data_IF_385950942479
#
_entry.id   IF_385950942479
#
_cell.length_a   1.000
_cell.length_b   1.000
_cell.length_c   1.000
_cell.angle_alpha   90.00
_cell.angle_beta   90.00
_cell.angle_gamma   90.00
#
_symmetry.space_group_name_H-M   'P 1'
#
loop_
_entity.id
_entity.type
_entity.pdbx_description
1 polymer ?
#
# COMPACT_ATOMS: atom_id res chain seq x y z
N UNK A 1 -31.44 -7.80 -4.62
CA UNK A 1 -32.22 -9.26 -4.56
C UNK A 1 -31.36 -10.45 -4.28
N UNK A 2 -31.19 -11.48 -3.72
CA UNK A 2 -29.82 -12.40 -3.79
C UNK A 2 -29.99 -13.25 -4.88
N UNK A 3 -29.06 -13.62 -5.44
CA UNK A 3 -29.36 -15.01 -6.60
C UNK A 3 -30.13 -15.91 -6.68
N UNK A 4 -30.10 -16.48 -5.12
CA UNK A 4 -31.07 -17.77 -5.58
C UNK A 4 -32.50 -17.93 -5.41
N UNK A 5 -33.00 -16.04 -5.22
CA UNK A 5 -34.10 -15.83 -4.91
C UNK A 5 -34.53 -15.29 -6.62
N UNK A 6 -33.29 -14.42 -7.07
CA UNK A 6 -33.52 -14.54 -9.01
C UNK A 6 -33.96 -15.57 -9.68
N UNK A 7 -33.06 -17.06 -9.30
CA UNK A 7 -33.40 -17.91 -10.21
C UNK A 7 -34.67 -18.65 -9.85
N UNK A 8 -35.15 -18.55 -8.34
CA UNK A 8 -36.05 -18.64 -8.07
C UNK A 8 -37.52 -18.17 -8.58
N UNK A 9 -37.84 -16.80 -8.81
CA UNK A 9 -38.33 -15.34 -9.46
C UNK A 9 -38.47 -15.96 -10.85
N UNK A 10 -37.40 -16.17 -11.60
CA UNK A 10 -37.26 -16.20 -12.68
C UNK A 10 -37.74 -17.47 -13.39
N UNK A 11 -37.44 -18.50 -12.55
CA UNK A 11 -37.98 -20.22 -12.72
C UNK A 11 -39.52 -19.99 -12.50
N UNK A 12 -39.77 -19.41 -11.54
CA UNK A 12 -42.14 -19.04 -11.36
C UNK A 12 -42.36 -18.43 -12.30
N UNK A 13 -41.39 -17.11 -13.10
CA UNK A 13 -42.01 -16.32 -14.18
C UNK A 13 -42.06 -17.38 -15.25
N UNK A 14 -41.38 -17.86 -15.63
CA UNK A 14 -41.08 -18.89 -16.66
C UNK A 14 -42.32 -19.81 -16.90
N UNK A 15 -42.87 -20.41 -15.69
CA UNK A 15 -44.14 -21.09 -15.58
C UNK A 15 -45.72 -20.67 -15.47
N UNK A 16 -45.57 -19.18 -14.60
CA UNK A 16 -46.72 -18.38 -14.29
C UNK A 16 -47.22 -17.55 -15.38
N UNK A 17 -45.84 -16.81 -15.81
CA UNK A 17 -46.44 -15.27 -16.45
C UNK A 17 -47.22 -16.41 -17.93
N UNK A 18 -46.56 -16.91 -18.81
CA UNK A 18 -47.74 -18.01 -19.78
C UNK A 18 -48.94 -18.63 -19.30
N UNK A 19 -48.90 -19.56 -18.10
CA UNK A 19 -50.38 -19.66 -17.78
C UNK A 19 -50.88 -18.80 -17.40
N UNK A 20 -50.77 -17.77 -16.66
CA UNK A 20 -51.68 -16.37 -16.53
C UNK A 20 -52.14 -16.19 -17.69
N UNK A 21 -51.07 -15.31 -18.68
CA UNK A 21 -51.67 -14.81 -19.95
C UNK A 21 -52.58 -15.63 -21.16
N UNK A 22 -52.43 -17.24 -20.47
CA UNK A 22 -53.08 -18.43 -21.45
C UNK A 22 -54.38 -18.04 -20.80
N UNK A 23 -54.43 -17.73 -19.68
CA UNK A 23 -55.98 -18.51 -18.78
C UNK A 23 -56.31 -17.03 -18.86
N UNK A 24 -55.76 -15.43 -19.09
CA UNK A 24 -56.67 -14.02 -19.69
C UNK A 24 -56.92 -14.32 -20.87
N UNK A 25 -56.24 -15.07 -22.02
CA UNK A 25 -56.89 -15.19 -23.22
C UNK A 25 -57.75 -16.03 -23.22
N UNK A 26 -58.02 -16.93 -22.88
CA UNK A 26 -59.27 -17.76 -22.33
C UNK A 26 -60.41 -17.70 -22.19
N UNK A 27 -60.04 -16.67 -20.92
CA UNK A 27 -61.10 -15.75 -20.38
C UNK A 27 -61.59 -14.50 -21.29
N UNK A 28 -61.25 -13.71 -21.79
CA UNK A 28 -61.27 -13.18 -22.86
C UNK A 28 -62.21 -13.43 -24.56
N UNK A 29 -61.87 -15.26 -24.47
CA UNK A 29 -62.40 -15.39 -25.35
C UNK A 29 -63.83 -15.65 -25.01
N UNK A 30 -64.07 -16.68 -24.23
CA UNK A 30 -65.65 -17.41 -23.82
C UNK A 30 -66.24 -15.52 -23.01
N UNK A 31 -65.76 -14.47 -23.11
CA UNK A 31 -66.74 -13.58 -22.76
C UNK A 31 -67.10 -12.70 -24.07
N UNK A 32 -66.60 -13.19 -25.42
CA UNK A 32 -66.58 -13.14 -26.76
C UNK A 32 -67.78 -13.59 -27.33
N UNK A 33 -67.80 -15.02 -26.90
CA UNK A 33 -68.76 -15.40 -27.44
C UNK A 33 -69.69 -16.04 -26.65
N UNK A 34 -69.95 -15.94 -25.51
CA UNK A 34 -70.87 -14.95 -24.31
C UNK A 34 -71.53 -13.97 -25.20
N UNK A 35 -71.27 -13.27 -25.67
CA UNK A 35 -71.94 -12.10 -26.40
C UNK A 35 -72.63 -12.70 -27.42
N UNK A 36 -71.50 -13.37 -28.40
CA UNK A 36 -71.98 -13.56 -29.98
C UNK A 36 -73.75 -14.71 -29.39
N UNK A 37 -73.33 -15.09 -28.53
CA UNK A 37 -74.70 -16.02 -28.32
C UNK A 37 -75.41 -15.48 -27.78
N UNK A 38 -75.71 -14.55 -27.04
CA UNK A 38 -76.47 -13.15 -26.54
C UNK A 38 -77.36 -12.74 -27.66
N UNK A 39 -76.26 -12.09 -28.39
CA UNK A 39 -76.51 -11.06 -29.54
C UNK A 39 -77.13 -12.29 -30.80
N UNK A 40 -77.03 -13.51 -31.05
CA UNK A 40 -77.54 -14.28 -31.97
C UNK A 40 -79.00 -15.19 -30.79
N UNK A 41 -78.99 -15.07 -30.06
CA UNK A 41 -80.25 -15.23 -29.13
C UNK A 41 -81.02 -13.85 -29.24
N UNK A 42 -81.09 -12.71 -29.06
CA UNK A 42 -81.71 -12.06 -29.62
C UNK A 42 -82.32 -11.61 -30.65
N UNK A 43 -81.21 -12.16 -32.08
CA UNK A 43 -81.99 -12.05 -33.04
C UNK A 43 -82.69 -13.15 -33.57
N UNK A 44 -82.66 -14.44 -32.58
CA UNK A 44 -84.03 -15.48 -32.88
C UNK A 44 -85.04 -15.20 -32.22
N UNK A 45 -85.06 -14.78 -30.90
CA UNK A 45 -87.06 -13.57 -30.50
C UNK A 45 -87.12 -13.10 -31.46
N UNK A 46 -86.85 -12.65 -32.57
CA UNK A 46 -88.07 -11.40 -33.52
C UNK A 46 -88.40 -12.03 -34.69
N UNK A 47 -88.34 -13.53 -34.84
CA UNK A 47 -88.99 -14.21 -35.71
C UNK A 47 -89.62 -15.91 -35.38
N UNK A 48 -90.79 -15.46 -34.89
CA UNK A 48 -92.00 -16.36 -34.50
C UNK A 48 -91.96 -17.37 -36.03
N UNK A 49 -91.33 -18.32 -36.58
CA UNK A 49 -92.22 -19.32 -37.06
C UNK A 49 -91.77 -20.29 -37.13
N UNK A 50 -92.01 -21.32 -36.68
CA UNK A 50 -92.00 -23.01 -36.80
C UNK A 50 -91.01 -23.73 -38.36
N UNK A 51 -90.17 -24.56 -37.97
CA UNK A 51 -89.80 -25.79 -38.36
C UNK A 51 -88.59 -26.25 -37.45
N UNK A 52 -89.09 -27.65 -37.06
CA UNK A 52 -88.20 -28.53 -36.34
C UNK A 52 -87.04 -29.30 -37.64
N UNK A 53 -85.76 -28.55 -37.80
CA UNK A 53 -84.79 -29.51 -38.72
C UNK A 53 -83.95 -29.64 -37.71
N UNK A 54 -83.34 -30.67 -36.84
CA UNK A 54 -82.30 -31.03 -36.42
C UNK A 54 -81.11 -31.78 -36.84
N UNK A 55 -80.59 -30.64 -37.96
CA UNK A 55 -79.76 -30.54 -38.66
C UNK A 55 -78.41 -30.29 -37.42
N UNK A 56 -77.32 -30.60 -37.22
CA UNK A 56 -76.33 -30.44 -36.30
C UNK A 56 -75.41 -29.09 -37.18
N UNK A 57 -75.41 -27.56 -36.89
CA UNK A 57 -75.01 -27.15 -38.44
C UNK A 57 -73.27 -27.47 -38.52
N UNK A 58 -73.13 -27.88 -39.28
CA UNK A 58 -71.58 -28.36 -40.23
C UNK A 58 -70.97 -26.89 -39.90
N UNK A 59 -71.17 -25.81 -39.43
CA UNK A 59 -70.56 -24.56 -39.57
C UNK A 59 -69.95 -24.41 -37.90
N UNK A 60 -70.02 -24.87 -37.42
CA UNK A 60 -69.41 -25.67 -35.43
C UNK A 60 -68.16 -25.88 -36.03
N UNK A 61 -68.34 -27.17 -37.08
CA UNK A 61 -66.55 -27.68 -36.91
C UNK A 61 -65.70 -26.49 -37.61
N UNK A 62 -65.70 -26.04 -38.43
CA UNK A 62 -65.13 -24.99 -38.75
C UNK A 62 -64.32 -23.99 -38.15
N UNK A 63 -65.40 -23.70 -37.39
CA UNK A 63 -65.33 -22.26 -36.47
C UNK A 63 -64.45 -22.85 -35.21
N UNK A 64 -64.65 -23.83 -35.04
CA UNK A 64 -64.05 -24.68 -33.56
C UNK A 64 -62.45 -24.80 -34.08
N UNK A 65 -61.84 -25.04 -35.00
CA UNK A 65 -61.03 -25.55 -35.75
C UNK A 65 -60.30 -24.14 -36.12
N UNK A 66 -60.72 -22.84 -36.46
CA UNK A 66 -60.01 -21.51 -36.62
C UNK A 66 -59.77 -21.13 -35.61
N UNK A 67 -60.46 -20.97 -34.13
CA UNK A 67 -60.25 -20.80 -33.00
C UNK A 67 -59.07 -21.29 -32.30
N UNK A 68 -59.09 -22.79 -32.26
CA UNK A 68 -58.39 -23.69 -31.46
C UNK A 68 -56.88 -23.19 -32.40
N UNK A 69 -56.80 -23.36 -33.85
CA UNK A 69 -55.38 -22.13 -34.36
C UNK A 69 -54.92 -21.22 -33.79
N UNK A 70 -56.11 -20.29 -33.35
CA UNK A 70 -55.87 -18.87 -33.05
C UNK A 70 -54.82 -18.98 -31.68
N UNK A 71 -56.17 -19.89 -30.74
CA UNK A 71 -55.20 -19.85 -29.66
C UNK A 71 -53.73 -20.60 -29.31
N UNK A 72 -53.69 -21.62 -30.58
CA UNK A 72 -52.30 -22.29 -30.32
C UNK A 72 -51.86 -21.25 -30.86
N UNK A 73 -51.90 -20.16 -31.82
CA UNK A 73 -50.86 -19.18 -32.23
C UNK A 73 -50.26 -18.40 -30.90
N UNK A 74 -51.62 -17.94 -30.58
CA UNK A 74 -51.43 -16.78 -28.91
C UNK A 74 -50.52 -17.61 -28.26
N UNK A 75 -50.63 -18.91 -27.75
CA UNK A 75 -49.93 -19.39 -27.02
C UNK A 75 -48.44 -19.41 -27.54
N UNK A 76 -47.88 -19.75 -28.33
CA UNK A 76 -46.69 -20.01 -29.21
C UNK A 76 -46.17 -19.06 -29.18
N UNK A 77 -46.65 -17.55 -29.05
CA UNK A 77 -46.39 -16.40 -29.40
C UNK A 77 -45.78 -16.21 -28.12
N UNK A 78 -46.62 -16.00 -26.60
CA UNK A 78 -46.96 -15.76 -25.28
C UNK A 78 -45.28 -16.89 -24.95
N UNK A 79 -45.20 -17.69 -25.53
CA UNK A 79 -44.05 -18.37 -24.65
C UNK A 79 -42.80 -18.30 -25.87
N UNK A 80 -42.48 -18.11 -26.67
CA UNK A 80 -41.33 -17.57 -27.18
C UNK A 80 -40.97 -15.96 -26.65
N UNK A 81 -42.33 -15.15 -26.50
CA UNK A 81 -41.48 -13.96 -25.91
C UNK A 81 -41.05 -13.69 -24.45
N UNK A 82 -42.15 -14.54 -24.00
CA UNK A 82 -41.65 -15.20 -22.37
C UNK A 82 -39.83 -15.79 -22.56
N UNK A 83 -39.73 -16.92 -22.98
CA UNK A 83 -38.45 -17.78 -23.48
C UNK A 83 -37.64 -16.34 -23.42
N UNK A 84 -37.90 -15.47 -24.40
CA UNK A 84 -36.56 -14.60 -24.86
C UNK A 84 -36.23 -13.14 -23.65
N UNK A 85 -37.69 -13.21 -23.10
CA UNK A 85 -37.45 -11.95 -21.74
C UNK A 85 -36.54 -12.56 -20.90
N UNK A 86 -36.69 -13.70 -20.86
CA UNK A 86 -36.02 -14.49 -19.44
C UNK A 86 -34.62 -14.60 -19.54
N UNK A 87 -34.11 -15.44 -21.16
CA UNK A 87 -33.16 -15.32 -21.04
C UNK A 87 -32.32 -14.43 -21.67
N UNK A 88 -32.64 -13.00 -21.96
CA UNK A 88 -32.14 -11.84 -21.71
C UNK A 88 -31.67 -11.49 -20.66
N UNK A 89 -32.50 -11.31 -19.91
CA UNK A 89 -32.29 -11.03 -18.43
C UNK A 89 -31.53 -12.28 -17.68
N UNK A 90 -31.38 -13.69 -17.67
CA UNK A 90 -30.19 -14.58 -17.56
C UNK A 90 -28.83 -13.68 -18.02
N UNK A 91 -28.87 -13.87 -19.39
CA UNK A 91 -27.74 -13.10 -19.96
C UNK A 91 -26.87 -11.82 -19.79
N UNK A 92 -27.70 -10.63 -19.10
CA UNK A 92 -26.81 -10.03 -18.43
C UNK A 92 -27.11 -10.16 -17.07
N UNK A 93 -28.12 -10.90 -16.20
CA UNK A 93 -27.35 -10.94 -14.88
C UNK A 93 -26.26 -11.96 -14.53
N UNK A 94 -26.28 -12.63 -15.25
CA UNK A 94 -25.24 -13.84 -15.24
C UNK A 94 -24.11 -13.52 -16.13
N UNK A 95 -24.19 -13.91 -16.90
CA UNK A 95 -23.00 -14.26 -18.36
C UNK A 95 -22.28 -13.09 -18.09
N UNK A 96 -22.50 -11.72 -18.46
CA UNK A 96 -22.02 -10.44 -19.08
C UNK A 96 -20.91 -10.21 -17.23
N UNK A 97 -21.18 -10.04 -16.36
CA UNK A 97 -20.11 -9.87 -14.86
C UNK A 97 -19.62 -11.28 -15.09
N UNK A 98 -19.43 -12.84 -15.24
CA UNK A 98 -18.58 -13.02 -15.58
C UNK A 98 -17.49 -13.50 -16.38
N UNK A 99 -18.12 -13.02 -17.75
CA UNK A 99 -16.76 -12.33 -18.78
C UNK A 99 -16.27 -11.26 -18.54
N UNK A 100 -16.74 -10.31 -17.65
CA UNK A 100 -16.21 -9.37 -16.97
C UNK A 100 -14.99 -9.77 -16.08
N UNK A 101 -15.19 -10.82 -15.12
CA UNK A 101 -14.45 -11.77 -14.45
C UNK A 101 -13.43 -12.21 -14.96
N UNK A 102 -13.90 -13.15 -15.95
CA UNK A 102 -12.95 -13.59 -16.70
C UNK A 102 -11.80 -12.70 -17.49
N UNK A 103 -12.58 -11.46 -18.14
CA UNK A 103 -11.22 -10.66 -18.46
C UNK A 103 -10.25 -10.02 -17.58
N UNK A 104 -10.94 -9.61 -16.61
CA UNK A 104 -10.37 -9.30 -14.93
C UNK A 104 -9.24 -10.03 -15.04
N UNK A 105 -9.33 -11.77 -14.54
CA UNK A 105 -8.58 -12.59 -14.09
C UNK A 105 -7.73 -12.38 -15.09
N UNK A 106 -7.68 -12.62 -16.28
CA UNK A 106 -6.49 -12.45 -17.44
C UNK A 106 -5.87 -11.56 -17.50
N UNK A 107 -6.08 -10.14 -17.14
CA UNK A 107 -5.44 -9.32 -17.31
C UNK A 107 -4.56 -9.20 -16.05
N UNK A 108 -5.02 -9.70 -14.71
CA UNK A 108 -4.29 -9.90 -13.36
C UNK A 108 -3.31 -11.14 -13.85
N UNK A 109 -3.59 -12.06 -14.56
CA UNK A 109 -2.06 -12.68 -15.34
C UNK A 109 -1.17 -12.59 -15.77
N UNK A 110 -1.95 -11.68 -16.78
CA UNK A 110 -0.86 -10.78 -17.69
C UNK A 110 0.01 -9.86 -16.99
N UNK A 111 -0.40 -9.55 -15.71
CA UNK A 111 0.54 -8.18 -14.88
C UNK A 111 -0.24 -7.13 -15.03
N UNK A 112 -0.80 -6.91 -15.90
CA UNK A 112 -1.52 -5.87 -16.09
C UNK A 112 -2.72 -5.42 -15.10
N UNK A 113 -2.63 -4.48 -14.21
CA UNK A 113 -3.38 -4.27 -12.83
C UNK A 113 -4.01 -3.18 -13.34
N UNK A 114 -3.26 -1.95 -14.52
CA UNK A 114 -4.06 -0.75 -14.42
C UNK A 114 -5.25 -0.78 -15.20
N UNK A 115 -6.19 -1.60 -14.80
CA UNK A 115 -7.67 -1.39 -15.21
C UNK A 115 -8.97 -1.40 -14.15
N UNK A 116 -9.88 -1.02 -13.89
CA UNK A 116 -11.03 -0.95 -13.23
C UNK A 116 -11.97 -1.70 -13.41
N UNK A 117 -12.49 -2.34 -12.61
CA UNK A 117 -13.86 -3.12 -12.75
C UNK A 117 -14.88 -2.67 -12.35
N UNK A 118 -15.66 -1.95 -13.22
CA UNK A 118 -17.08 -1.62 -12.82
C UNK A 118 -18.05 -2.11 -12.17
N UNK A 119 -18.70 -1.82 -11.34
CA UNK A 119 -19.58 -2.75 -10.49
C UNK A 119 -20.87 -2.37 -10.75
N UNK A 120 -21.66 -2.53 -11.34
CA UNK A 120 -22.95 -2.10 -11.50
C UNK A 120 -23.99 -3.13 -10.95
N UNK A 121 -24.86 -2.57 -10.20
CA UNK A 121 -25.90 -3.42 -9.04
C UNK A 121 -25.56 -3.92 -7.58
N UNK A 122 -26.94 -4.53 -7.09
CA UNK A 122 -26.41 -4.64 -5.44
C UNK A 122 -27.00 -6.47 -5.48
N UNK A 123 -26.00 -7.17 -6.09
CA UNK A 123 -26.40 -8.77 -6.03
C UNK A 123 -25.16 -9.51 -5.26
N UNK A 124 -24.80 -10.06 -5.51
CA UNK A 124 -24.04 -11.12 -5.22
C UNK A 124 -22.87 -11.38 -6.07
N UNK A 125 -23.37 -11.07 -7.48
CA UNK A 125 -22.54 -10.98 -8.67
C UNK A 125 -21.53 -9.77 -8.51
N UNK A 126 -22.42 -8.24 -8.28
CA UNK A 126 -21.94 -7.50 -7.69
C UNK A 126 -20.54 -7.71 -6.64
N UNK A 127 -21.26 -7.87 -5.65
CA UNK A 127 -20.27 -8.19 -4.60
C UNK A 127 -19.15 -8.60 -4.70
N UNK A 128 -19.38 -10.06 -5.56
CA UNK A 128 -18.00 -10.88 -5.83
C UNK A 128 -17.04 -9.94 -7.01
N UNK A 129 -17.63 -8.86 -7.83
CA UNK A 129 -16.71 -8.39 -8.64
C UNK A 129 -16.35 -6.80 -7.87
N UNK A 130 -16.69 -6.72 -6.36
CA UNK A 130 -16.56 -5.37 -5.53
C UNK A 130 -15.12 -6.52 -4.81
N UNK A 131 -15.01 -7.54 -4.34
CA UNK A 131 -14.55 -8.15 -3.54
C UNK A 131 -13.30 -8.56 -4.62
N UNK A 132 -13.25 -8.62 -5.87
CA UNK A 132 -12.36 -8.91 -6.79
C UNK A 132 -11.59 -7.65 -6.79
N UNK A 133 -12.34 -6.47 -7.09
CA UNK A 133 -11.57 -5.07 -7.10
C UNK A 133 -10.53 -4.90 -5.91
N UNK A 134 -11.37 -5.29 -4.98
CA UNK A 134 -10.25 -4.74 -3.56
C UNK A 134 -9.46 -5.32 -3.88
N UNK A 135 -9.47 -6.79 -4.03
CA UNK A 135 -8.25 -7.38 -4.16
C UNK A 135 -7.16 -7.04 -5.11
N UNK A 136 -7.73 -6.91 -6.48
CA UNK A 136 -6.70 -6.23 -7.33
C UNK A 136 -5.93 -5.21 -6.61
N UNK A 137 -6.74 -4.05 -6.46
CA UNK A 137 -5.83 -2.84 -5.87
C UNK A 137 -4.96 -3.22 -5.02
N UNK A 138 -5.46 -3.93 -3.73
CA UNK A 138 -4.17 -4.58 -2.78
C UNK A 138 -3.37 -4.79 -3.61
N UNK A 139 -3.33 -5.49 -4.60
CA UNK A 139 -2.21 -6.25 -5.19
C UNK A 139 -1.57 -5.41 -6.06
N UNK A 140 -2.16 -4.20 -6.76
CA UNK A 140 -1.39 -3.21 -7.57
C UNK A 140 -0.55 -2.51 -6.01
N UNK A 141 -0.96 -2.25 -5.27
CA UNK A 141 -0.76 -1.22 -4.20
C UNK A 141 0.85 -2.22 -3.48
N UNK A 142 0.53 -3.25 -3.39
CA UNK A 142 1.69 -4.53 -3.04
C UNK A 142 2.46 -4.12 -4.10
N UNK A 143 2.40 -4.59 -5.58
CA UNK A 143 3.53 -4.54 -6.66
C UNK A 143 4.23 -3.30 -6.42
N UNK A 144 3.57 -2.45 -6.69
CA UNK A 144 4.48 -0.73 -6.73
C UNK A 144 4.99 -0.52 -5.71
N UNK A 145 4.91 -1.22 -4.14
CA UNK A 145 5.61 -1.14 -3.03
C UNK A 145 6.89 -1.88 -3.12
N UNK A 146 6.30 -2.94 -3.60
CA UNK A 146 7.79 -4.15 -4.05
C UNK A 146 9.35 -3.59 -5.05
N UNK A 147 8.49 -2.87 -6.17
CA UNK A 147 9.12 -2.02 -6.95
C UNK A 147 9.61 -0.99 -6.58
N UNK A 148 9.10 -0.06 -6.16
CA UNK A 148 9.75 0.82 -5.15
C UNK A 148 10.54 0.25 -4.33
N UNK A 149 10.55 -1.22 -3.22
CA UNK A 149 11.96 -1.37 -2.90
C UNK A 149 13.21 -1.94 -3.48
N UNK A 150 12.52 -2.75 -4.36
CA UNK A 150 13.75 -3.36 -5.44
C UNK A 150 14.47 -1.89 -6.41
N UNK A 151 13.62 -0.48 -6.46
CA UNK A 151 14.52 0.40 -6.76
C UNK A 151 15.60 1.00 -5.83
N UNK A 152 15.01 0.74 -4.82
CA UNK A 152 15.77 1.34 -3.11
C UNK A 152 17.16 0.61 -3.29
N UNK A 153 16.97 -0.76 -3.13
CA UNK A 153 17.78 -1.85 -2.75
C UNK A 153 19.05 -1.72 -3.96
N UNK A 154 18.45 -1.51 -5.13
CA UNK A 154 19.64 -1.20 -6.16
C UNK A 154 20.56 0.22 -6.02
N UNK A 155 19.73 0.84 -5.50
CA UNK A 155 20.35 2.57 -5.48
C UNK A 155 21.16 2.26 -4.30
N UNK A 156 21.02 1.60 -3.46
CA UNK A 156 21.57 0.78 -1.85
C UNK A 156 22.84 0.61 -2.71
N UNK A 157 23.05 -0.38 -3.33
CA UNK A 157 23.88 -1.14 -4.35
C UNK A 157 25.07 -0.74 -4.28
N UNK A 158 24.21 0.24 -5.37
CA UNK A 158 25.19 1.04 -6.22
C UNK A 158 25.77 2.49 -5.33
N UNK A 159 25.30 2.90 -4.60
CA UNK A 159 25.55 4.24 -3.45
C UNK A 159 27.25 3.32 -2.30
N UNK A 160 26.69 2.04 -1.90
CA UNK A 160 27.84 1.63 -1.23
C UNK A 160 28.76 1.00 -1.99
N UNK A 161 28.93 0.45 -3.19
CA UNK A 161 30.02 0.13 -3.85
C UNK A 161 30.69 1.40 -4.42
N UNK A 162 30.20 2.53 -4.67
CA UNK A 162 30.83 3.46 -4.68
C UNK A 162 31.63 4.30 -4.01
N UNK A 163 30.95 4.01 -2.89
CA UNK A 163 31.53 4.46 -1.36
C UNK A 163 32.39 3.77 -0.75
N UNK A 164 32.75 2.21 -0.92
CA UNK A 164 33.62 1.65 -0.68
C UNK A 164 34.69 1.42 -1.51
N UNK A 165 34.92 1.93 -2.80
CA UNK A 165 35.49 1.57 -4.14
C UNK A 165 36.18 2.93 -3.68
N UNK A 166 36.47 3.89 -2.54
CA UNK A 166 36.81 5.19 -2.65
C UNK A 166 38.10 5.35 -1.95
N UNK A 167 37.69 4.87 -0.60
CA UNK A 167 38.76 4.39 0.67
C UNK A 167 39.81 2.88 -0.44
N UNK A 168 39.56 2.34 -0.78
CA UNK A 168 40.02 1.02 -1.31
C UNK A 168 40.94 1.56 -2.41
N UNK A 169 40.52 2.90 -3.38
CA UNK A 169 41.07 3.20 -4.32
C UNK A 169 42.06 3.98 -3.40
N UNK A 170 41.84 4.65 -2.12
CA UNK A 170 43.02 5.53 -1.64
C UNK A 170 43.80 4.89 -0.94
N UNK A 171 43.46 3.28 -0.23
CA UNK A 171 45.02 2.58 -0.05
C UNK A 171 45.59 1.90 -0.92
N UNK A 172 45.22 1.58 -1.37
CA UNK A 172 45.69 0.60 -2.90
C UNK A 172 47.06 1.82 -3.29
N UNK A 173 46.36 3.11 -3.39
CA UNK A 173 47.24 4.32 -3.72
C UNK A 173 48.74 4.20 -2.92
N UNK A 174 48.24 4.44 -1.52
CA UNK A 174 49.54 4.62 -0.71
C UNK A 174 50.38 3.58 -0.13
N UNK A 175 49.72 2.12 -0.64
CA UNK A 175 50.52 1.21 -0.70
C UNK A 175 51.78 0.76 -2.01
N UNK A 176 50.52 1.30 -2.96
CA UNK A 176 51.72 1.20 -3.83
C UNK A 176 52.93 2.51 -4.05
N UNK A 177 52.46 3.67 -3.50
CA UNK A 177 53.53 4.74 -3.08
C UNK A 177 54.34 4.33 -2.24
N UNK A 178 54.34 3.61 -1.35
CA UNK A 178 54.87 2.80 -0.38
C UNK A 178 56.14 2.06 -1.09
N UNK A 179 55.35 0.65 -2.06
CA UNK A 179 56.07 0.28 -2.76
C UNK A 179 57.39 0.70 -3.78
N UNK A 180 56.84 1.54 -4.19
CA UNK A 180 57.52 2.91 -5.16
C UNK A 180 58.32 3.50 -4.74
N UNK A 181 58.69 3.59 -3.20
CA UNK A 181 59.64 4.47 -2.54
C UNK A 181 59.02 5.46 -2.47
N UNK A 182 58.04 6.07 -2.90
CA UNK A 182 57.68 7.61 -2.80
C UNK A 182 57.21 7.78 -1.25
N UNK A 183 57.45 7.07 -0.44
CA UNK A 183 57.24 7.62 1.21
C UNK A 183 58.90 6.96 1.82
N UNK A 184 60.12 8.18 1.47
CA UNK A 184 61.23 8.37 0.99
C UNK A 184 61.60 8.50 2.73
N UNK A 185 61.03 9.11 3.66
CA UNK A 185 61.27 9.30 4.92
C UNK A 185 60.53 8.87 5.93
N UNK A 186 60.91 8.75 7.25
CA UNK A 186 59.95 8.04 8.93
C UNK A 186 58.86 8.80 8.86
N UNK A 187 58.99 10.47 8.33
CA UNK A 187 57.25 11.07 8.45
C UNK A 187 56.36 10.74 7.26
N UNK A 188 56.74 10.95 5.90
CA UNK A 188 56.60 10.47 5.15
C UNK A 188 55.41 8.68 5.57
N UNK A 189 56.37 7.85 5.79
CA UNK A 189 55.66 6.78 6.16
C UNK A 189 54.58 6.83 6.90
N UNK A 190 54.95 7.25 8.09
CA UNK A 190 53.93 7.43 9.34
C UNK A 190 52.74 7.77 8.74
N UNK A 191 52.44 8.83 7.77
CA UNK A 191 51.84 9.37 7.27
C UNK A 191 50.86 8.66 6.43
N UNK A 192 51.57 7.98 5.49
CA UNK A 192 50.80 7.10 4.54
C UNK A 192 50.37 5.68 5.30
N UNK A 193 50.87 5.08 6.44
CA UNK A 193 50.04 4.52 7.10
C UNK A 193 49.14 4.42 8.16
N UNK A 194 49.60 5.98 8.91
CA UNK A 194 47.97 6.51 9.23
C UNK A 194 46.71 6.42 8.07
N UNK A 195 47.12 6.98 7.19
CA UNK A 195 45.86 7.53 5.86
C UNK A 195 45.48 6.36 5.77
N UNK A 196 46.26 4.64 5.84
CA UNK A 196 45.69 3.63 5.23
C UNK A 196 45.01 2.80 6.55
N UNK A 197 45.26 3.26 7.78
CA UNK A 197 44.76 2.80 8.78
C UNK A 197 42.81 3.58 9.02
N UNK A 198 43.59 5.16 8.62
CA UNK A 198 42.39 5.58 8.87
C UNK A 198 40.93 5.21 7.83
N UNK A 199 41.63 4.98 6.25
CA UNK A 199 40.81 4.26 5.05
C UNK A 199 40.29 3.11 5.59
N UNK A 200 41.04 2.13 6.69
CA UNK A 200 40.30 0.91 6.65
C UNK A 200 39.34 0.79 7.72
N UNK A 201 39.21 1.66 8.97
CA UNK A 201 38.99 2.08 9.44
C UNK A 201 37.08 2.42 9.16
N UNK A 202 37.47 3.88 7.95
CA UNK A 202 35.91 3.96 7.58
C UNK A 202 35.26 2.97 6.64
N UNK A 203 36.09 2.17 6.20
CA UNK A 203 35.53 0.84 5.41
C UNK A 203 34.53 0.15 6.54
N UNK A 204 35.25 -0.36 7.35
CA UNK A 204 35.07 -1.23 8.33
C UNK A 204 33.46 -0.49 9.18
N UNK A 205 33.47 0.61 9.47
CA UNK A 205 32.15 1.45 9.48
C UNK A 205 30.90 1.49 8.84
N UNK A 206 31.20 1.32 7.32
CA UNK A 206 30.47 1.38 6.80
C UNK A 206 29.96 -0.11 6.36
N UNK A 207 30.98 -1.35 6.50
CA UNK A 207 30.46 -2.79 6.34
C UNK A 207 29.69 -2.76 7.87
N UNK A 208 29.70 -2.10 8.82
CA UNK A 208 29.18 -2.28 10.08
C UNK A 208 27.90 -2.13 9.44
N UNK A 209 27.57 -0.41 9.49
CA UNK A 209 26.36 0.21 8.70
C UNK A 209 25.24 -0.40 7.83
N UNK A 210 25.88 -1.42 7.12
CA UNK A 210 25.77 -2.22 5.90
C UNK A 210 24.78 -3.40 6.66
N UNK A 211 25.65 -4.03 7.38
CA UNK A 211 25.11 -5.27 8.27
C UNK A 211 23.86 -4.92 9.03
N UNK A 212 24.33 -3.99 9.28
CA UNK A 212 22.73 -3.60 10.56
C UNK A 212 21.46 -2.97 9.62
N UNK A 213 22.24 -2.27 8.74
CA UNK A 213 20.38 -2.20 7.72
C UNK A 213 20.11 -3.23 7.27
N UNK A 214 21.24 -4.27 6.79
CA UNK A 214 20.61 -5.61 6.04
C UNK A 214 19.42 -6.31 7.25
N UNK A 215 19.69 -6.25 8.72
CA UNK A 215 18.96 -6.98 10.20
C UNK A 215 18.24 -5.88 10.30
N UNK A 216 17.81 -5.20 9.87
CA UNK A 216 16.88 -3.92 10.02
C UNK A 216 16.14 -4.44 9.10
N UNK A 217 16.29 -4.03 7.34
CA UNK A 217 15.14 -5.06 6.77
C UNK A 217 14.47 -6.27 7.07
N UNK A 218 15.58 -6.73 7.62
CA UNK A 218 14.45 -7.99 7.70
C UNK A 218 13.48 -8.78 8.96
N UNK A 219 13.50 -7.37 9.68
CA UNK A 219 13.11 -6.91 10.77
C UNK A 219 13.67 -8.31 12.28
N UNK A 220 15.08 -8.60 12.08
CA UNK A 220 15.66 -9.45 12.63
C UNK A 220 16.91 -8.31 13.61
N UNK A 221 16.57 -7.41 14.02
CA UNK A 221 17.30 -6.78 15.25
C UNK A 221 17.23 -7.62 16.21
N UNK A 222 18.29 -8.29 16.89
CA UNK A 222 17.43 -8.91 18.77
C UNK A 222 17.60 -7.80 19.39
N UNK A 223 16.33 -6.85 19.86
CA UNK A 223 16.26 -6.26 21.16
C UNK A 223 16.44 -6.58 22.21
N UNK A 224 17.67 -6.30 22.98
CA UNK A 224 17.82 -6.47 24.24
C UNK A 224 16.81 -5.20 25.39
N UNK A 225 15.40 -5.51 25.60
CA UNK A 225 15.01 -4.35 26.01
C UNK A 225 15.15 -4.67 27.52
N UNK A 226 15.65 -3.66 28.30
CA UNK A 226 15.81 -3.51 29.85
C UNK A 226 15.57 -2.38 30.34
N UNK A 227 15.00 -2.24 31.34
CA UNK A 227 14.45 -1.02 32.59
C UNK A 227 16.30 0.00 32.80
N UNK A 228 16.29 1.12 32.02
CA UNK A 228 17.28 1.78 32.37
C UNK A 228 17.20 3.13 33.28
N UNK A 229 18.10 3.42 33.95
CA UNK A 229 18.13 4.43 34.92
C UNK A 229 18.50 5.86 33.93
N UNK A 230 17.28 6.91 34.10
CA UNK A 230 17.86 7.61 32.54
C UNK A 230 18.86 8.47 33.48
N UNK A 231 19.00 8.92 34.55
CA UNK A 231 20.35 9.99 34.87
C UNK A 231 21.56 9.51 35.05
N UNK A 232 21.32 8.10 34.95
CA UNK A 232 23.12 7.19 35.23
C UNK A 232 23.34 6.89 33.27
N UNK A 233 22.59 6.46 32.83
CA UNK A 233 22.16 6.10 31.15
C UNK A 233 22.87 7.21 30.45
N UNK A 234 22.35 8.44 30.56
CA UNK A 234 22.66 9.45 30.02
C UNK A 234 24.02 10.03 30.38
N UNK A 235 23.96 10.20 31.47
CA UNK A 235 25.19 10.81 32.44
C UNK A 235 26.30 10.21 31.75
N UNK A 236 26.35 8.74 31.60
CA UNK A 236 27.63 7.74 31.13
C UNK A 236 27.52 8.14 29.84
N UNK A 237 26.51 8.23 28.91
CA UNK A 237 27.14 8.47 27.57
C UNK A 237 27.21 9.86 27.32
N UNK A 238 26.63 10.55 28.18
CA UNK A 238 27.40 12.56 28.07
C UNK A 238 29.09 12.55 28.34
N UNK A 239 29.53 11.51 29.02
CA UNK A 239 31.16 11.10 30.26
C UNK A 239 31.54 10.94 28.75
N UNK A 240 30.99 9.48 27.77
CA UNK A 240 31.88 9.11 26.61
C UNK A 240 32.08 9.85 25.34
N UNK A 241 31.20 10.55 25.82
CA UNK A 241 31.19 12.04 24.36
C UNK A 241 31.65 12.92 24.63
N UNK A 242 31.94 13.14 25.77
CA UNK A 242 33.05 14.28 26.27
C UNK A 242 34.01 14.48 26.15
N UNK A 243 34.72 13.35 26.14
CA UNK A 243 36.06 12.22 26.17
C UNK A 243 36.23 12.74 24.40
N UNK A 244 35.40 11.79 23.83
CA UNK A 244 35.76 11.70 21.85
C UNK A 244 35.80 13.67 21.49
N UNK A 245 34.65 14.19 22.46
CA UNK A 245 34.37 15.85 21.29
C UNK A 245 35.38 16.62 22.34
N UNK A 246 36.34 16.44 23.30
CA UNK A 246 37.50 17.17 23.64
C UNK A 246 39.06 16.95 22.79
N UNK A 247 38.84 15.54 22.15
CA UNK A 247 39.83 15.37 20.82
C UNK A 247 39.60 16.36 19.77
N UNK A 248 38.46 16.49 19.60
CA UNK A 248 38.15 17.26 18.29
C UNK A 248 37.94 18.55 18.63
N UNK A 249 38.17 19.26 19.31
CA UNK A 249 38.03 20.48 19.53
C UNK A 249 36.52 20.87 20.18
N UNK A 250 35.48 20.17 20.43
CA UNK A 250 33.83 20.64 20.31
C UNK A 250 33.68 20.32 21.80
N UNK A 251 32.75 21.81 21.92
CA UNK A 251 32.32 21.56 23.08
C UNK A 251 30.65 20.87 23.73
N UNK A 252 31.04 19.74 24.46
CA UNK A 252 29.35 19.21 24.79
C UNK A 252 29.03 19.62 26.12
N UNK A 253 27.80 20.14 25.93
CA UNK A 253 26.94 20.89 26.84
C UNK A 253 25.79 19.72 27.00
N UNK A 254 26.03 19.27 28.50
CA UNK A 254 24.56 18.52 29.01
C UNK A 254 23.89 18.88 29.69
N UNK A 255 22.54 18.44 29.50
CA UNK A 255 21.63 19.34 30.70
C UNK A 255 20.44 17.96 30.98
N UNK A 256 20.32 17.55 32.40
CA UNK A 256 19.49 16.48 32.77
C UNK A 256 18.15 17.18 33.61
N UNK A 257 16.86 17.18 32.95
CA UNK A 257 15.86 17.91 33.22
C UNK A 257 15.00 16.82 33.97
N UNK A 258 15.54 15.55 34.24
CA UNK A 258 14.36 14.26 34.47
C UNK A 258 14.57 14.32 36.56
N UNK A 259 13.59 13.81 36.73
CA UNK A 259 13.71 13.57 38.54
C UNK A 259 14.70 12.51 38.50
N UNK A 260 14.93 12.24 39.61
CA UNK A 260 16.42 11.04 39.99
C UNK A 260 15.55 9.81 40.32
N UNK A 261 15.54 8.62 39.58
CA UNK A 261 15.14 7.67 40.01
C UNK A 261 13.62 7.49 38.75
N UNK A 262 13.95 7.85 37.77
CA UNK A 262 13.08 7.91 36.45
C UNK A 262 13.57 6.57 35.65
N UNK A 263 12.85 5.71 35.45
CA UNK A 263 13.33 4.68 34.41
C UNK A 263 12.53 4.52 33.22
N UNK A 264 13.54 3.57 32.37
CA UNK A 264 12.51 3.63 30.83
C UNK A 264 12.62 2.47 29.94
N UNK A 265 12.07 1.59 29.47
CA UNK A 265 11.94 0.14 28.88
C UNK A 265 12.96 0.49 27.41
N UNK A 266 14.29 0.10 27.34
CA UNK A 266 14.80 0.46 25.94
C UNK A 266 16.03 -0.40 26.26
N UNK A 267 16.72 -0.34 24.95
CA UNK A 267 17.49 -1.41 24.61
C UNK A 267 18.98 -0.28 24.41
N UNK A 268 19.79 -0.16 25.60
CA UNK A 268 20.50 0.78 26.02
C UNK A 268 21.67 0.95 24.88
N UNK A 269 21.85 -0.30 24.34
CA UNK A 269 23.36 -0.20 22.88
C UNK A 269 22.14 0.33 21.81
N UNK A 270 20.86 0.05 21.33
CA UNK A 270 20.41 0.49 20.27
C UNK A 270 20.02 2.17 20.15
N UNK A 271 19.94 2.48 21.85
CA UNK A 271 19.53 4.18 22.02
C UNK A 271 21.07 5.03 22.12
N UNK A 272 22.15 4.22 22.44
CA UNK A 272 23.22 4.47 22.50
C UNK A 272 23.76 5.05 20.86
N UNK A 273 23.54 4.02 20.05
CA UNK A 273 23.89 4.07 18.37
C UNK A 273 23.06 5.32 17.99
N UNK A 274 22.17 5.31 18.21
CA UNK A 274 20.76 6.33 17.94
C UNK A 274 21.59 7.73 18.18
N UNK A 275 22.01 7.99 19.40
CA UNK A 275 22.94 9.17 19.86
C UNK A 275 24.07 9.54 19.11
N UNK A 276 24.85 8.24 19.07
CA UNK A 276 26.20 8.40 18.32
C UNK A 276 26.11 8.73 16.48
N UNK A 277 24.93 8.04 16.25
CA UNK A 277 24.70 8.43 14.64
C UNK A 277 24.07 10.23 14.74
N UNK A 278 23.28 10.32 15.40
CA UNK A 278 23.11 11.74 15.73
C UNK A 278 24.09 12.65 15.41
N UNK A 279 25.18 12.73 16.83
CA UNK A 279 26.45 13.34 17.25
C UNK A 279 27.43 13.08 16.26
N UNK A 280 27.77 12.05 15.15
CA UNK A 280 29.07 11.69 14.14
C UNK A 280 27.92 13.08 13.44
N UNK A 281 26.96 12.82 12.66
CA UNK A 281 26.49 13.96 11.77
C UNK A 281 26.62 15.52 12.13
N UNK A 282 26.30 15.63 13.36
CA UNK A 282 26.82 17.30 13.93
C UNK A 282 27.80 17.28 13.81
N UNK A 283 29.25 16.29 13.74
CA UNK A 283 30.29 16.83 13.86
C UNK A 283 30.73 16.66 12.05
N UNK A 284 29.88 16.38 11.47
CA UNK A 284 30.42 15.88 10.18
C UNK A 284 30.13 17.62 9.39
N UNK A 285 29.12 18.05 9.92
CA UNK A 285 28.22 19.36 9.25
C UNK A 285 28.35 20.28 9.71
N UNK A 286 29.90 20.12 10.80
CA UNK A 286 30.29 21.69 12.04
C UNK A 286 31.07 22.33 11.26
N UNK A 287 30.86 23.41 10.60
CA UNK A 287 31.44 24.81 9.45
C UNK A 287 32.41 25.78 10.72
N UNK A 288 31.56 25.53 11.98
CA UNK A 288 32.27 26.76 12.63
C UNK A 288 33.51 26.51 13.46
N UNK A 289 34.44 27.36 13.49
CA UNK A 289 35.58 27.21 14.23
C UNK A 289 35.73 26.80 15.62
N UNK A 290 34.58 26.83 16.49
CA UNK A 290 33.96 26.48 17.60
C UNK A 290 32.78 25.43 17.34
N UNK A 291 32.90 24.03 17.80
CA UNK A 291 31.62 23.02 17.85
C UNK A 291 31.29 23.06 19.14
N UNK A 292 30.16 23.47 18.91
CA UNK A 292 28.88 23.32 20.19
C UNK A 292 28.17 22.30 19.92
N UNK A 293 27.86 21.21 20.65
CA UNK A 293 27.02 20.35 20.67
C UNK A 293 26.34 20.11 22.08
N UNK A 294 24.63 20.09 22.29
CA UNK A 294 23.91 20.56 23.39
C UNK A 294 22.78 19.27 23.48
N UNK A 295 23.28 18.50 24.58
CA UNK A 295 22.45 16.64 24.52
C UNK A 295 21.72 17.44 26.12
N UNK A 296 19.86 17.75 25.93
CA UNK A 296 19.83 18.09 26.46
C UNK A 296 18.53 16.40 26.89
N UNK A 297 18.15 15.80 27.85
CA UNK A 297 17.42 15.02 28.15
C UNK A 297 15.87 15.64 29.52
N UNK A 298 14.89 15.32 28.54
CA UNK A 298 13.88 15.83 29.22
C UNK A 298 12.20 15.26 29.74
N UNK A 299 11.59 14.79 30.67
CA UNK A 299 10.24 14.27 30.98
C UNK A 299 9.56 14.94 30.25
N UNK A 300 8.45 14.43 29.29
CA UNK A 300 7.53 14.61 28.79
C UNK A 300 6.19 13.54 29.01
N UNK A 301 6.04 13.11 30.20
CA UNK A 301 5.03 12.35 30.50
C UNK A 301 5.34 11.20 30.40
N UNK A 302 4.61 10.24 29.62
CA UNK A 302 5.01 8.76 28.77
C UNK A 302 5.99 8.74 28.24
N UNK A 303 7.37 9.73 28.02
CA UNK A 303 7.98 9.40 27.27
C UNK A 303 9.55 10.50 28.05
N UNK A 304 10.47 9.84 27.48
CA UNK A 304 11.66 10.64 27.90
C UNK A 304 12.33 11.61 26.34
N UNK A 305 12.32 12.40 26.26
CA UNK A 305 12.56 13.59 25.17
C UNK A 305 14.22 13.86 25.30
N UNK A 306 14.70 13.74 24.17
CA UNK A 306 15.93 13.55 24.19
C UNK A 306 16.46 14.56 23.10
N UNK A 307 17.26 15.63 23.29
CA UNK A 307 17.00 16.86 22.18
C UNK A 307 18.75 16.71 21.69
N UNK A 308 19.17 16.80 20.82
CA UNK A 308 20.63 16.81 20.31
C UNK A 308 20.83 18.20 19.08
N UNK A 309 21.54 19.35 19.80
CA UNK A 309 21.50 20.51 19.05
C UNK A 309 22.62 20.55 18.97
N UNK A 310 23.63 20.83 17.74
CA UNK A 310 24.49 21.29 17.44
C UNK A 310 24.24 22.88 16.53
N UNK A 311 25.73 23.50 16.36
CA UNK A 311 25.76 24.78 15.98
C UNK A 311 26.35 24.40 14.38
N UNK A 312 26.62 23.39 13.95
CA UNK A 312 26.69 23.25 12.02
C UNK A 312 26.11 24.42 11.29
N UNK A 313 25.85 23.88 10.21
CA UNK A 313 25.19 24.28 8.84
C UNK A 313 23.70 24.43 9.18
N UNK A 314 23.36 23.42 9.71
CA UNK A 314 21.78 22.84 9.93
C UNK A 314 21.38 22.77 8.48
N UNK A 315 19.89 22.57 8.53
CA UNK A 315 19.48 21.68 7.07
C UNK A 315 18.65 22.97 7.12
N UNK A 316 18.32 22.61 5.31
CA UNK A 316 17.82 23.01 4.31
C UNK A 316 15.77 22.70 4.69
N UNK A 317 14.67 23.83 4.24
CA UNK A 317 13.69 23.25 4.94
C UNK A 317 12.75 22.49 4.03
N UNK A 318 13.43 22.42 2.42
CA UNK A 318 13.14 21.26 1.59
C UNK A 318 13.44 19.68 1.95
N UNK A 319 14.64 19.84 2.75
CA UNK A 319 14.98 18.24 2.80
C UNK A 319 15.06 17.77 4.19
N UNK A 320 14.11 18.87 5.52
CA UNK A 320 13.71 18.36 6.43
C UNK A 320 12.68 17.15 6.61
N UNK A 321 11.85 17.17 5.78
CA UNK A 321 10.95 15.94 5.42
C UNK A 321 11.54 14.60 4.95
N UNK A 322 12.39 14.72 4.54
CA UNK A 322 12.95 13.81 3.85
C UNK A 322 15.01 12.99 4.56
N UNK A 323 15.30 13.84 5.63
CA UNK A 323 16.59 13.07 6.02
C UNK A 323 16.55 12.14 6.86
N UNK A 324 15.22 11.76 7.25
CA UNK A 324 15.38 10.40 7.68
C UNK A 324 14.85 8.84 6.65
N UNK A 325 14.64 9.44 5.70
CA UNK A 325 14.32 8.48 4.83
C UNK A 325 15.71 7.85 4.31
N UNK A 326 15.26 6.68 3.74
CA UNK A 326 16.28 5.89 3.26
C UNK A 326 17.21 6.58 2.08
N UNK A 327 18.57 6.61 2.35
CA UNK A 327 19.53 7.06 1.84
C UNK A 327 19.70 8.28 0.70
N UNK A 328 18.61 9.16 1.64
CA UNK A 328 18.63 10.73 1.70
C UNK A 328 19.72 11.42 1.32
N UNK A 329 20.70 12.23 0.84
CA UNK A 329 21.47 12.72 0.53
C UNK A 329 21.19 14.24 0.39
N UNK A 330 21.48 15.03 1.22
CA UNK A 330 21.10 16.82 0.04
C UNK A 330 22.29 16.86 -0.50
N UNK A 331 21.51 18.01 -1.94
CA UNK A 331 23.02 18.27 -3.48
C UNK A 331 24.00 18.28 -2.37
N UNK A 332 24.52 18.97 -1.80
CA UNK A 332 25.50 19.61 -1.10
C UNK A 332 26.55 18.80 -0.64
N UNK A 333 25.73 17.66 0.12
CA UNK A 333 26.77 16.58 0.56
C UNK A 333 26.92 15.54 -0.40
N UNK A 334 26.41 15.26 -1.48
CA UNK A 334 26.25 14.66 -2.66
C UNK A 334 27.88 14.80 -3.45
N UNK A 335 27.75 16.50 -3.45
CA UNK A 335 29.95 16.86 -4.01
C UNK A 335 30.66 17.03 -2.70
N UNK A 336 30.47 16.59 -1.56
CA UNK A 336 31.37 16.89 -0.54
C UNK A 336 32.61 15.78 -0.26
N UNK A 337 33.41 15.82 -0.33
CA UNK A 337 34.27 14.46 0.12
C UNK A 337 34.28 13.88 1.65
N UNK A 338 33.34 14.90 1.98
CA UNK A 338 32.86 14.48 3.14
C UNK A 338 31.84 12.98 3.72
N UNK A 339 31.78 12.39 2.65
CA UNK A 339 31.06 10.92 2.21
C UNK A 339 29.90 10.37 3.29
N UNK A 340 29.20 9.68 3.37
CA UNK A 340 28.41 9.26 4.18
C UNK A 340 27.39 8.32 3.50
N UNK A 341 27.05 7.02 3.77
CA UNK A 341 25.85 6.48 3.15
C UNK A 341 24.67 6.86 2.88
N UNK A 342 24.32 7.43 3.91
CA UNK A 342 22.72 8.16 3.69
C UNK A 342 21.80 7.63 4.69
N UNK A 343 22.61 6.22 5.59
CA UNK A 343 21.57 5.29 5.91
C UNK A 343 22.06 5.76 7.34
N UNK A 344 22.66 6.50 8.38
CA UNK A 344 22.73 6.81 9.81
C UNK A 344 21.66 7.23 10.00
N UNK A 345 20.31 8.22 9.83
CA UNK A 345 19.91 8.58 10.28
C UNK A 345 18.00 7.77 9.99
N UNK A 346 17.99 6.94 8.68
CA UNK A 346 16.66 6.00 9.11
C UNK A 346 17.27 4.70 9.68
N UNK A 347 18.63 4.85 10.39
CA UNK A 347 18.93 4.13 11.41
C UNK A 347 18.26 4.68 12.44
N UNK A 348 18.01 5.42 12.60
CA UNK A 348 17.82 6.39 14.04
C UNK A 348 16.58 5.84 14.13
N UNK A 349 15.86 6.49 12.67
CA UNK A 349 14.20 6.35 12.58
C UNK A 349 13.54 5.22 13.57
N UNK A 350 14.37 3.66 12.35
CA UNK A 350 13.95 2.40 12.51
C UNK A 350 13.97 2.07 14.00
N UNK A 351 15.15 2.37 15.02
CA UNK A 351 15.32 2.01 16.18
C UNK A 351 14.37 2.85 17.18
N UNK A 352 13.79 4.52 16.93
CA UNK A 352 12.95 5.06 17.73
C UNK A 352 11.76 4.29 17.79
N UNK A 353 11.27 4.26 15.84
CA UNK A 353 9.98 3.75 15.80
C UNK A 353 9.93 2.07 16.71
N UNK A 354 11.07 1.00 16.28
CA UNK A 354 10.95 -0.34 17.21
C UNK A 354 10.75 0.28 19.04
N UNK A 355 11.38 1.07 19.59
CA UNK A 355 10.68 1.71 21.07
C UNK A 355 9.83 2.38 20.58
N UNK A 356 8.88 2.22 20.21
CA UNK A 356 7.42 3.14 20.71
C UNK A 356 7.48 4.04 20.32
N UNK A 357 8.64 5.09 20.60
CA UNK A 357 9.12 6.46 20.31
C UNK A 357 8.92 6.61 18.99
N UNK A 358 9.39 8.36 18.73
CA UNK A 358 9.66 9.08 17.03
C UNK A 358 10.86 10.02 17.40
N UNK A 359 11.43 10.38 16.16
CA UNK A 359 12.02 11.68 16.11
C UNK A 359 11.75 11.82 14.82
N UNK A 360 12.05 13.66 15.57
CA UNK A 360 12.32 14.66 14.14
C UNK A 360 13.32 15.31 14.56
N UNK A 361 13.54 16.31 12.97
CA UNK A 361 14.61 17.39 13.14
C UNK A 361 13.52 19.01 13.49
N UNK A 362 14.48 19.95 14.05
CA UNK A 362 13.80 21.49 14.15
C UNK A 362 14.73 22.17 13.69
N UNK A 363 15.11 22.78 12.68
CA UNK A 363 15.65 23.88 11.78
C UNK A 363 15.54 25.61 12.62
N UNK A 364 17.10 25.28 13.26
CA UNK A 364 16.94 27.59 13.56
C UNK A 364 18.40 27.65 12.38
N UNK A 365 17.67 28.27 11.67
CA UNK A 365 18.14 29.34 10.50
C UNK A 365 19.55 29.81 10.94
N UNK A 366 20.79 29.42 10.45
CA UNK A 366 22.26 30.16 10.67
C UNK A 366 22.59 29.60 12.20
N UNK A 367 21.77 28.98 13.10
CA UNK A 367 22.04 28.45 14.00
C UNK A 367 22.50 27.25 14.47
N UNK A 368 21.56 25.75 13.88
CA UNK A 368 22.27 24.63 13.66
C UNK A 368 20.92 23.92 13.27
N UNK A 369 21.25 22.83 13.97
CA UNK A 369 20.05 21.53 13.66
C UNK A 369 19.70 21.16 15.06
N UNK A 370 18.38 21.06 15.52
CA UNK A 370 18.02 19.79 16.93
C UNK A 370 17.60 19.02 16.07
N UNK A 371 17.63 17.78 16.63
CA UNK A 371 17.02 16.64 16.52
C UNK A 371 17.01 16.19 17.72
#
# INVERSE_FOLDING_TARGET
>A
MKLKTRIIVGFVAIILLPLLLFSASLYGFSQTQAKHVQESSSQASDSSQMVYDISLPQSSSSQVKLMAKDMILTATIILVFTALSVGLWIYRSIAVPLVKLKKATKNIKEGNLDFVLEVEGNDEFSQLCQDFEEMRKRLKESTEEKILMDKENKELISNISHDLKTPITAVKGYVEGIMDGVADTPEKMDRYVRTIYNKTNEMDHLINELTFYSKIDTNRIPYTFSKLNVEDYFSDCAEELGLEMETRGIELVYANYVEKGVQVIADGEQIRRVIHNIVSNAIKYMEKPRGIIQLRVKDVGDFIQVEIEDNGKGIAAKDLPYIFDRFYRTDVSRNSSKGGSGIGLSIVKKIMEDHGGKVWATRRLGIGTIM
#
